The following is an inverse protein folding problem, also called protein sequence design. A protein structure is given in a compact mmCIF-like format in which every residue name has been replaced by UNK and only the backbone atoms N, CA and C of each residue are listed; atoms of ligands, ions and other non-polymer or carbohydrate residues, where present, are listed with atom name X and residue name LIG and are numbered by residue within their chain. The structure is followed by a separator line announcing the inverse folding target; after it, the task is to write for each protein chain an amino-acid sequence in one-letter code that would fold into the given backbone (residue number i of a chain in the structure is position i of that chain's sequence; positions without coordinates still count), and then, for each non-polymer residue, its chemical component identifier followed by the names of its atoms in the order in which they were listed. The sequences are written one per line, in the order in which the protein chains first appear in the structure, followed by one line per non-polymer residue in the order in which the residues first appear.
data_IF_920250924864
#
_entry.id   IF_920250924864
#
_cell.length_a   1.000
_cell.length_b   1.000
_cell.length_c   1.000
_cell.angle_alpha   90.00
_cell.angle_beta   90.00
_cell.angle_gamma   90.00
#
_symmetry.space_group_name_H-M   'P 1'
#
loop_
_entity.id
_entity.type
_entity.pdbx_description
1 polymer ?
#
# COMPACT_ATOMS: atom_id res chain seq x y z
N UNK A 1 -29.30 34.59 -39.66
CA UNK A 1 -29.45 33.27 -38.74
C UNK A 1 -28.90 32.54 -38.11
N UNK A 2 -27.75 32.78 -37.00
CA UNK A 2 -26.90 31.98 -36.22
C UNK A 2 -27.18 31.35 -35.01
N UNK A 3 -27.19 30.25 -35.79
CA UNK A 3 -27.91 29.28 -34.36
C UNK A 3 -26.60 28.92 -33.18
N UNK A 4 -26.56 29.07 -32.18
CA UNK A 4 -25.73 28.95 -30.91
C UNK A 4 -26.25 27.90 -30.52
N UNK A 5 -25.64 26.91 -30.69
CA UNK A 5 -25.78 25.66 -29.81
C UNK A 5 -24.66 26.17 -28.22
N UNK A 6 -25.58 26.30 -27.21
CA UNK A 6 -24.71 26.23 -26.23
C UNK A 6 -24.42 24.93 -25.31
N UNK A 7 -23.90 24.18 -25.46
CA UNK A 7 -23.30 23.39 -24.66
C UNK A 7 -23.48 23.35 -23.76
N UNK A 8 -24.22 22.92 -22.65
CA UNK A 8 -24.89 23.15 -21.66
C UNK A 8 -23.32 22.31 -20.43
N UNK A 9 -22.33 22.61 -20.57
CA UNK A 9 -21.13 21.70 -19.12
C UNK A 9 -21.65 22.23 -17.77
N UNK A 10 -22.79 21.02 -17.61
CA UNK A 10 -23.20 20.49 -16.28
C UNK A 10 -22.17 20.65 -15.42
N UNK A 11 -21.69 21.82 -14.73
CA UNK A 11 -21.41 21.68 -13.40
C UNK A 11 -21.58 20.99 -12.44
N UNK A 12 -20.89 19.57 -11.91
CA UNK A 12 -21.71 18.75 -10.99
C UNK A 12 -20.93 18.86 -9.76
N UNK A 13 -20.20 20.33 -9.37
CA UNK A 13 -19.72 20.23 -8.20
C UNK A 13 -20.67 21.75 -8.26
N UNK A 14 -21.67 22.22 -8.79
CA UNK A 14 -22.72 23.28 -8.11
C UNK A 14 -23.30 22.90 -6.79
N UNK A 15 -22.48 23.84 -5.85
CA UNK A 15 -23.38 23.67 -4.20
C UNK A 15 -21.93 23.17 -3.53
N UNK A 16 -20.89 22.84 -3.77
CA UNK A 16 -20.21 22.56 -2.60
C UNK A 16 -18.99 23.87 -2.90
N UNK A 17 -18.85 24.43 -1.53
CA UNK A 17 -17.57 25.33 -1.50
C UNK A 17 -16.51 24.92 -1.73
N UNK A 18 -15.38 25.08 -2.43
CA UNK A 18 -13.97 24.65 -1.99
C UNK A 18 -13.51 24.49 -0.45
N UNK A 19 -13.46 25.14 -0.02
CA UNK A 19 -13.63 24.92 1.78
C UNK A 19 -14.00 23.77 2.55
N UNK A 20 -15.29 23.28 1.73
CA UNK A 20 -15.25 22.22 2.32
C UNK A 20 -15.20 20.69 2.34
N UNK A 21 -14.35 20.62 1.10
CA UNK A 21 -13.53 19.85 0.61
C UNK A 21 -12.12 19.48 1.52
N UNK A 22 -11.27 21.02 1.71
CA UNK A 22 -10.46 20.99 2.32
C UNK A 22 -10.33 20.80 3.82
N UNK A 23 -11.55 21.42 4.14
CA UNK A 23 -11.45 21.10 5.69
C UNK A 23 -12.56 19.88 6.57
N UNK A 24 -12.97 18.83 5.67
CA UNK A 24 -12.86 17.84 5.93
C UNK A 24 -11.58 17.08 6.43
N UNK A 25 -11.39 17.10 7.91
CA UNK A 25 -10.35 16.05 8.40
C UNK A 25 -10.66 15.04 8.35
N UNK A 26 -10.11 13.60 7.77
CA UNK A 26 -10.93 12.60 7.72
C UNK A 26 -10.80 12.15 9.01
N UNK A 27 -12.55 11.42 9.14
CA UNK A 27 -12.57 11.29 10.76
C UNK A 27 -11.62 9.72 11.00
N UNK A 28 -10.46 10.37 11.44
CA UNK A 28 -9.52 8.96 11.86
C UNK A 28 -10.72 8.55 12.92
N UNK A 29 -10.51 6.91 12.01
CA UNK A 29 -11.06 6.12 12.55
C UNK A 29 -10.45 6.01 14.41
N UNK A 30 -11.38 6.39 14.98
CA UNK A 30 -11.42 6.63 16.58
C UNK A 30 -11.19 5.26 17.17
N UNK A 31 -10.39 4.45 17.20
CA UNK A 31 -10.13 3.81 17.87
C UNK A 31 -10.96 3.98 19.66
N UNK A 32 -11.51 2.74 20.06
CA UNK A 32 -12.19 2.94 21.17
C UNK A 32 -10.64 2.74 22.48
N UNK A 33 -10.73 3.17 23.43
CA UNK A 33 -9.58 3.59 24.45
C UNK A 33 -9.09 1.34 24.41
N UNK A 34 -9.77 0.52 24.27
CA UNK A 34 -9.42 -0.13 24.65
C UNK A 34 -8.50 -0.97 23.29
N UNK A 35 -9.11 -0.66 21.98
CA UNK A 35 -8.47 -1.01 20.71
C UNK A 35 -7.27 -0.01 20.61
N UNK A 36 -7.20 1.02 21.48
CA UNK A 36 -5.86 1.44 21.43
C UNK A 36 -5.35 0.77 22.10
N UNK A 37 -5.20 0.71 23.23
CA UNK A 37 -4.31 -0.48 24.27
C UNK A 37 -4.02 -1.31 23.84
N UNK A 38 -4.92 -2.04 23.26
CA UNK A 38 -4.65 -3.45 22.40
C UNK A 38 -3.80 -3.42 21.08
N UNK A 39 -3.49 -1.98 20.24
CA UNK A 39 -2.90 -2.02 18.90
C UNK A 39 -1.85 -1.33 19.55
N UNK A 40 -1.24 -0.74 20.72
CA UNK A 40 -0.34 -0.10 21.45
C UNK A 40 0.72 -1.64 22.14
N UNK A 41 -0.04 -2.58 22.69
CA UNK A 41 0.24 -3.78 22.90
C UNK A 41 0.24 -4.75 21.77
N UNK A 42 0.17 -4.77 20.40
CA UNK A 42 0.25 -5.45 19.86
C UNK A 42 1.47 -5.53 18.86
N UNK A 43 2.35 -3.83 19.08
CA UNK A 43 2.87 -2.92 18.45
C UNK A 43 3.91 -3.29 19.27
N UNK A 44 4.09 -2.29 20.57
CA UNK A 44 5.11 -2.10 21.17
C UNK A 44 5.69 -3.05 22.18
N UNK A 45 4.53 -4.22 22.18
CA UNK A 45 4.70 -5.09 22.52
C UNK A 45 5.82 -6.37 22.24
N UNK A 46 5.84 -5.99 21.52
CA UNK A 46 6.90 -7.04 20.13
C UNK A 46 8.15 -6.94 19.98
N UNK A 47 9.12 -8.13 20.22
CA UNK A 47 10.97 -7.86 20.32
C UNK A 47 11.07 -7.57 18.99
N UNK A 48 10.55 -7.62 17.54
CA UNK A 48 10.45 -6.66 16.19
C UNK A 48 9.89 -5.87 16.41
N UNK A 49 9.06 -4.92 17.13
CA UNK A 49 9.56 -3.32 16.83
C UNK A 49 10.33 -2.69 17.52
N UNK A 50 11.02 -3.30 18.40
CA UNK A 50 12.50 -3.14 19.36
C UNK A 50 13.27 -3.24 17.82
N UNK A 51 13.58 -4.17 17.15
CA UNK A 51 14.32 -4.13 15.77
C UNK A 51 14.10 -3.67 14.94
N UNK A 52 13.06 -3.11 14.61
CA UNK A 52 12.23 -2.38 13.50
C UNK A 52 12.95 -0.64 13.66
N UNK A 53 13.01 -0.08 15.44
CA UNK A 53 13.17 0.80 15.70
C UNK A 53 14.74 1.32 15.57
N UNK A 54 15.52 -0.28 15.75
CA UNK A 54 17.00 0.08 15.46
C UNK A 54 17.21 -0.05 14.22
N UNK A 55 16.64 -0.43 13.53
CA UNK A 55 17.50 -0.60 12.07
C UNK A 55 17.35 0.57 11.36
N UNK A 56 18.39 0.47 10.14
CA UNK A 56 18.61 1.53 9.34
C UNK A 56 17.41 2.10 8.74
N UNK A 57 17.34 0.65 8.13
CA UNK A 57 16.82 0.57 6.70
C UNK A 57 14.96 -0.51 7.50
N UNK A 58 13.85 0.31 6.93
CA UNK A 58 12.56 -0.45 8.13
C UNK A 58 11.64 -0.14 6.32
N UNK A 59 11.72 -2.22 6.25
CA UNK A 59 11.07 -1.93 4.99
C UNK A 59 9.34 -2.63 5.54
N UNK A 60 8.27 -1.84 5.33
CA UNK A 60 6.93 -2.90 4.96
C UNK A 60 6.48 -3.32 4.31
N UNK A 61 6.46 -4.43 4.80
CA UNK A 61 5.72 -5.41 3.31
C UNK A 61 4.45 -5.68 2.74
N UNK A 62 3.75 -5.28 1.93
CA UNK A 62 2.45 -5.93 1.91
C UNK A 62 2.11 -6.68 0.58
N UNK A 63 1.07 -6.88 0.24
CA UNK A 63 0.63 -7.97 -0.80
C UNK A 63 -0.04 -8.96 -0.50
N UNK A 64 -0.43 -9.92 -1.56
CA UNK A 64 -0.88 -11.12 -1.15
C UNK A 64 -0.51 -12.34 0.17
N UNK A 65 -0.88 -12.60 0.44
CA UNK A 65 -0.76 -13.80 1.57
C UNK A 65 -0.77 -15.06 1.62
N UNK A 66 -1.38 -15.66 0.37
CA UNK A 66 -1.45 -16.69 0.29
C UNK A 66 -1.23 -18.00 -1.24
N UNK A 67 -0.78 -19.05 -0.78
CA UNK A 67 -0.67 -19.80 -2.09
C UNK A 67 0.65 -19.11 -2.41
N UNK A 68 1.07 -19.41 -3.67
CA UNK A 68 2.23 -19.09 -4.34
C UNK A 68 2.64 -17.46 -4.07
N UNK A 69 1.70 -16.50 -4.31
CA UNK A 69 1.60 -15.21 -3.88
C UNK A 69 2.52 -14.83 -2.77
N UNK A 70 2.06 -15.39 -1.69
CA UNK A 70 2.54 -15.27 -0.03
C UNK A 70 4.18 -15.62 -0.24
N UNK A 71 4.12 -16.65 -1.08
CA UNK A 71 5.89 -17.26 -0.68
C UNK A 71 6.03 -16.29 -1.28
N UNK A 72 6.02 -15.80 -2.62
CA UNK A 72 6.97 -15.04 -3.11
C UNK A 72 7.16 -13.72 -2.37
N UNK A 73 6.11 -13.10 -1.28
CA UNK A 73 6.29 -11.85 -0.71
C UNK A 73 7.24 -11.79 0.63
N UNK A 74 7.05 -13.39 0.77
CA UNK A 74 7.59 -13.98 1.90
C UNK A 74 9.20 -13.94 1.68
N UNK A 75 9.63 -14.76 0.38
CA UNK A 75 10.81 -14.67 0.23
C UNK A 75 11.66 -13.04 -0.55
N UNK A 76 10.40 -11.94 -0.56
CA UNK A 76 11.31 -11.12 -0.71
C UNK A 76 11.26 -10.33 0.85
N UNK A 77 10.14 -10.56 1.80
CA UNK A 77 10.47 -10.37 2.99
C UNK A 77 11.95 -10.50 3.63
N UNK A 78 12.73 -12.03 3.03
CA UNK A 78 14.02 -12.23 3.51
C UNK A 78 15.28 -11.41 3.03
N UNK A 79 15.11 -11.77 1.76
CA UNK A 79 15.56 -10.80 0.63
C UNK A 79 15.96 -8.84 1.39
N UNK A 80 14.98 -8.77 1.66
CA UNK A 80 15.38 -6.91 2.41
C UNK A 80 15.84 -7.39 3.62
N UNK A 81 15.21 -8.44 4.34
CA UNK A 81 15.63 -8.65 5.70
C UNK A 81 16.83 -9.05 6.30
N UNK A 82 18.00 -9.46 5.08
CA UNK A 82 19.62 -9.91 5.23
C UNK A 82 20.49 -8.79 5.01
N UNK A 83 19.56 -7.44 4.52
CA UNK A 83 20.52 -6.41 3.95
C UNK A 83 21.12 -5.96 5.31
N UNK A 84 22.29 -5.53 5.35
CA UNK A 84 23.08 -4.67 6.71
C UNK A 84 22.06 -3.50 7.12
N UNK A 85 22.16 -3.71 8.33
CA UNK A 85 21.25 -2.82 9.33
C UNK A 85 19.53 -2.38 8.80
N UNK A 86 19.06 -3.89 7.92
CA UNK A 86 17.95 -3.78 7.78
C UNK A 86 16.69 -4.73 8.99
N UNK A 87 15.78 -3.88 8.89
CA UNK A 87 14.60 -5.05 9.46
C UNK A 87 13.50 -5.10 8.30
N UNK A 88 12.69 -6.29 7.30
CA UNK A 88 11.78 -6.57 6.92
C UNK A 88 10.68 -7.23 7.63
N UNK A 89 9.18 -6.49 7.50
CA UNK A 89 8.17 -6.97 8.49
C UNK A 89 6.90 -6.59 7.72
N UNK A 90 5.92 -7.74 8.18
CA UNK A 90 4.89 -7.64 7.47
C UNK A 90 3.64 -6.89 8.51
N UNK A 91 2.62 -6.61 8.82
CA UNK A 91 1.47 -6.49 9.83
C UNK A 91 0.91 -8.39 9.89
N UNK A 92 1.27 -9.06 9.58
CA UNK A 92 1.21 -10.37 10.02
C UNK A 92 1.94 -10.66 11.36
N UNK A 93 3.37 -10.02 11.10
CA UNK A 93 4.52 -10.41 11.96
C UNK A 93 3.84 -9.85 13.55
N UNK A 94 2.98 -8.93 13.58
CA UNK A 94 2.59 -8.44 15.06
C UNK A 94 1.67 -9.17 15.66
N UNK A 95 1.75 -10.61 15.02
CA UNK A 95 0.38 -11.19 15.73
C UNK A 95 -1.07 -11.09 15.39
N UNK A 96 -1.31 -9.98 14.73
CA UNK A 96 -2.63 -9.71 14.48
C UNK A 96 -4.01 -10.91 13.57
N UNK A 97 -4.67 -11.31 14.44
CA UNK A 97 -5.38 -12.05 14.04
C UNK A 97 -6.92 -11.40 13.47
N UNK A 98 -7.82 -12.82 13.18
CA UNK A 98 -9.23 -12.41 12.68
C UNK A 98 -10.04 -11.46 13.71
N UNK A 99 -10.03 -11.68 15.04
CA UNK A 99 -10.41 -10.88 15.79
C UNK A 99 -10.33 -9.76 15.95
N UNK A 100 -8.86 -9.33 16.05
CA UNK A 100 -8.52 -7.77 15.86
C UNK A 100 -8.50 -7.29 14.48
N UNK A 101 -9.44 -7.48 13.81
CA UNK A 101 -9.93 -7.11 12.24
C UNK A 101 -10.08 -5.25 12.46
N UNK A 102 -10.57 -5.09 13.77
CA UNK A 102 -10.15 -3.37 13.67
C UNK A 102 -8.83 -2.82 13.64
N UNK A 103 -8.21 -3.32 13.92
CA UNK A 103 -6.69 -2.93 14.33
C UNK A 103 -6.04 -3.01 12.81
N UNK A 104 -6.09 -3.35 12.00
CA UNK A 104 -5.80 -4.30 10.87
C UNK A 104 -4.87 -2.70 9.63
N UNK A 105 -6.30 -1.73 9.85
CA UNK A 105 -6.31 -0.50 8.91
C UNK A 105 -4.98 0.25 9.90
N UNK A 106 -5.37 0.90 11.13
CA UNK A 106 -5.07 1.20 11.96
C UNK A 106 -3.38 1.05 12.37
N UNK A 107 -2.94 -0.10 12.31
CA UNK A 107 -1.84 -0.99 12.42
C UNK A 107 -0.71 -0.89 11.18
N UNK A 108 -1.47 -0.76 9.81
CA UNK A 108 -0.85 -0.71 8.71
C UNK A 108 -0.22 0.68 8.32
N UNK A 109 -1.57 2.09 9.12
CA UNK A 109 -1.00 3.19 9.67
C UNK A 109 -0.07 3.79 10.29
N UNK A 110 0.75 2.94 11.50
CA UNK A 110 1.29 3.27 12.95
C UNK A 110 2.82 2.70 11.91
N UNK A 111 2.77 1.29 11.58
CA UNK A 111 4.08 0.63 10.83
C UNK A 111 4.57 1.73 10.05
N UNK A 112 3.08 1.85 8.95
CA UNK A 112 3.71 2.82 7.00
C UNK A 112 4.24 3.73 7.74
N UNK A 113 4.21 4.72 8.76
CA UNK A 113 5.04 5.40 9.04
C UNK A 113 6.13 5.45 9.95
N UNK A 114 6.51 4.50 10.37
CA UNK A 114 7.52 3.78 11.28
C UNK A 114 8.50 3.38 10.03
N UNK A 115 8.31 2.70 9.01
CA UNK A 115 8.80 2.77 7.72
C UNK A 115 9.69 3.65 7.43
N UNK A 116 11.15 2.66 6.83
CA UNK A 116 11.69 3.97 5.60
C UNK A 116 11.23 3.36 3.99
N UNK A 117 10.72 2.49 3.95
CA UNK A 117 10.39 1.86 2.68
C UNK A 117 8.85 1.18 3.27
N UNK A 118 8.07 1.50 1.95
CA UNK A 118 7.02 0.36 1.83
C UNK A 118 6.84 0.08 0.72
N UNK A 119 6.93 -1.17 0.71
CA UNK A 119 7.25 -2.00 -0.81
C UNK A 119 6.07 -2.72 -0.85
N UNK A 120 5.09 -2.83 -1.95
CA UNK A 120 3.99 -3.81 -2.93
C UNK A 120 4.26 -5.04 -3.49
N UNK A 121 4.07 -5.91 -2.99
CA UNK A 121 4.09 -7.12 -4.21
C UNK A 121 2.78 -7.32 -5.00
N UNK A 122 2.91 -6.88 -5.98
CA UNK A 122 1.81 -6.33 -7.06
C UNK A 122 1.15 -7.69 -8.14
N UNK A 123 0.56 -8.94 -7.65
CA UNK A 123 0.42 -9.76 -8.47
C UNK A 123 -1.25 -9.50 -9.39
N UNK A 124 -1.92 -8.99 -9.05
CA UNK A 124 -3.11 -9.13 -9.65
C UNK A 124 -3.98 -7.36 -8.51
N UNK A 125 -4.83 -7.04 -8.39
CA UNK A 125 -6.09 -6.66 -8.06
C UNK A 125 -6.39 -6.83 -7.64
N UNK A 126 -7.03 -7.73 -6.72
CA UNK A 126 -7.91 -8.61 -5.92
C UNK A 126 -7.12 -8.96 -4.48
N UNK A 127 -7.87 -8.56 -3.55
CA UNK A 127 -7.49 -9.00 -2.47
C UNK A 127 -7.46 -7.86 -1.67
N UNK A 128 -6.64 -7.71 -0.35
CA UNK A 128 -7.04 -6.59 1.10
C UNK A 128 -5.66 -5.57 0.69
N UNK A 129 -4.62 -6.22 -0.06
CA UNK A 129 -3.43 -5.36 -0.58
C UNK A 129 -4.11 -3.89 -1.65
N UNK A 130 -4.94 -4.01 -1.92
CA UNK A 130 -6.21 -3.38 -2.63
C UNK A 130 -6.18 -2.13 -1.51
N UNK A 131 -6.51 -2.85 -0.26
CA UNK A 131 -7.35 -1.33 0.73
C UNK A 131 -5.97 -0.64 1.37
N UNK A 132 -4.86 -1.16 1.22
CA UNK A 132 -3.63 -1.02 1.96
C UNK A 132 -2.85 0.29 0.88
N UNK A 133 -3.10 0.26 -0.23
CA UNK A 133 -2.80 0.42 -1.59
C UNK A 133 -3.94 2.33 -1.59
N UNK A 134 -5.07 1.82 -1.44
CA UNK A 134 -6.34 3.02 -0.93
C UNK A 134 -5.62 3.95 0.11
N UNK A 135 -5.22 3.44 1.23
CA UNK A 135 -4.50 4.02 2.27
C UNK A 135 -4.16 4.81 1.83
N UNK A 136 -2.90 4.42 1.15
CA UNK A 136 -1.26 5.02 0.40
C UNK A 136 -1.98 6.22 -0.33
N UNK A 137 -2.77 5.63 -1.04
CA UNK A 137 -3.39 7.24 -2.50
C UNK A 137 -3.48 8.20 -1.72
N UNK A 138 -4.60 8.17 -0.18
CA UNK A 138 -5.37 9.16 0.79
C UNK A 138 -4.33 9.70 1.41
N UNK A 139 -3.07 9.60 1.80
CA UNK A 139 -2.19 9.39 2.40
C UNK A 139 -1.08 10.70 2.25
N UNK A 140 -1.09 11.40 2.72
CA UNK A 140 -0.33 12.83 2.57
C UNK A 140 1.23 12.18 1.51
N UNK A 141 2.29 13.68 1.14
CA UNK A 141 3.71 12.99 0.40
C UNK A 141 4.39 12.25 0.90
N UNK A 142 4.92 12.05 2.04
CA UNK A 142 5.50 11.15 2.92
C UNK A 142 5.64 10.29 2.98
N UNK A 143 4.48 9.26 3.10
CA UNK A 143 4.23 7.83 3.16
C UNK A 143 4.45 7.51 1.62
N UNK A 144 3.88 8.49 0.77
CA UNK A 144 4.24 8.01 -1.03
C UNK A 144 5.58 8.55 -1.21
N UNK A 145 6.48 9.46 -0.63
CA UNK A 145 7.85 9.22 -0.78
C UNK A 145 8.99 8.36 -0.46
N UNK A 146 8.27 7.36 0.32
CA UNK A 146 8.73 5.64 0.82
C UNK A 146 7.94 4.88 -0.26
N UNK A 147 7.23 4.89 -0.82
CA UNK A 147 6.06 3.80 -1.54
C UNK A 147 7.09 3.21 -2.90
N UNK A 148 7.17 1.86 -2.86
CA UNK A 148 7.86 0.74 -4.31
C UNK A 148 6.95 0.10 -4.87
N UNK A 149 6.25 -0.13 -5.44
CA UNK A 149 5.54 -1.35 -6.20
C UNK A 149 6.86 -1.93 -7.16
N UNK A 150 6.62 -3.27 -6.86
CA UNK A 150 7.23 -4.57 -7.30
C UNK A 150 5.58 -5.29 -7.91
N UNK A 151 5.65 -4.94 -9.06
CA UNK A 151 4.01 -5.28 -10.48
C UNK A 151 4.94 -6.31 -11.33
N UNK A 152 4.09 -7.45 -11.26
CA UNK A 152 4.59 -8.75 -11.99
C UNK A 152 3.41 -7.99 -13.37
N UNK A 153 3.89 -8.47 -14.91
CA UNK A 153 3.51 -8.19 -15.81
C UNK A 153 3.65 -10.02 -16.59
N UNK A 154 2.17 -10.16 -16.97
CA UNK A 154 2.15 -11.67 -17.76
C UNK A 154 2.28 -11.35 -19.31
N UNK A 155 2.75 -12.13 -19.85
CA UNK A 155 3.35 -12.07 -21.72
C UNK A 155 1.74 -12.54 -21.89
N UNK A 156 0.88 -13.42 -21.45
CA UNK A 156 -0.32 -13.36 -21.96
C UNK A 156 -1.72 -11.94 -21.84
N UNK A 157 -1.64 -11.36 -22.67
CA UNK A 157 -2.45 -10.16 -22.20
C UNK A 157 -4.01 -10.02 -21.87
N UNK A 158 -4.20 -11.45 -22.35
CA UNK A 158 -5.82 -11.82 -21.44
C UNK A 158 -5.56 -11.79 -20.09
N UNK A 159 -4.37 -12.85 -19.45
CA UNK A 159 -4.10 -12.99 -18.43
C UNK A 159 -3.68 -11.67 -17.61
N UNK A 160 -3.02 -11.09 -17.88
CA UNK A 160 -2.85 -9.24 -17.89
C UNK A 160 -3.70 -8.69 -17.55
N UNK A 161 -4.84 -8.91 -18.44
CA UNK A 161 -6.30 -8.00 -17.98
C UNK A 161 -6.96 -8.65 -17.00
N UNK A 162 -7.07 -10.23 -16.98
CA UNK A 162 -8.11 -10.23 -15.55
C UNK A 162 -7.26 -10.61 -14.71
N UNK A 163 -5.61 -10.20 -14.14
CA UNK A 163 -5.47 -10.12 -13.50
C UNK A 163 -5.49 -8.57 -12.46
N UNK A 164 -5.63 -7.59 -13.82
CA UNK A 164 -5.11 -6.11 -13.32
C UNK A 164 -6.95 -5.41 -13.67
N UNK A 165 -8.14 -6.55 -14.00
CA UNK A 165 -9.36 -5.50 -14.42
C UNK A 165 -10.11 -5.68 -12.98
N UNK A 166 -10.01 -4.52 -12.07
CA UNK A 166 -10.96 -3.87 -11.05
C UNK A 166 -10.81 -2.63 -11.09
N UNK A 167 -12.18 -2.12 -12.22
CA UNK A 167 -12.55 -0.75 -11.99
C UNK A 167 -11.83 -0.07 -11.53
N UNK A 168 -12.54 0.20 -9.90
CA UNK A 168 -11.89 1.42 -9.59
C UNK A 168 -10.60 0.73 -8.30
N UNK A 169 -10.54 -0.08 -8.08
CA UNK A 169 -8.73 -0.29 -7.78
C UNK A 169 -7.66 0.12 -8.98
N UNK A 170 -7.85 -0.31 -10.06
CA UNK A 170 -7.19 -0.20 -11.28
C UNK A 170 -6.86 1.52 -11.33
N UNK A 171 -7.99 2.21 -11.04
CA UNK A 171 -7.96 3.71 -11.07
C UNK A 171 -7.13 4.24 -10.17
N UNK A 172 -7.14 4.24 -8.97
CA UNK A 172 -6.48 4.09 -7.89
C UNK A 172 -4.89 4.00 -7.99
N UNK A 173 -4.81 3.00 -8.42
CA UNK A 173 -3.19 2.31 -8.25
C UNK A 173 -2.64 2.42 -9.73
N UNK A 174 -3.42 3.13 -10.93
CA UNK A 174 -2.32 3.69 -11.68
C UNK A 174 -2.58 5.22 -11.67
N UNK A 175 -3.39 6.54 -10.68
CA UNK A 175 -2.70 6.90 -10.60
C UNK A 175 -1.84 7.25 -9.63
N UNK A 176 -1.61 6.49 -8.42
CA UNK A 176 -0.33 5.75 -7.68
C UNK A 176 0.91 5.65 -8.01
N UNK A 177 0.84 4.79 -9.32
CA UNK A 177 1.72 4.48 -10.50
C UNK A 177 2.42 5.75 -10.68
N UNK A 178 1.52 6.45 -11.73
CA UNK A 178 1.59 7.78 -12.38
C UNK A 178 2.51 8.42 -11.19
N UNK A 179 1.79 9.00 -9.99
CA UNK A 179 2.69 9.83 -8.56
C UNK A 179 3.97 9.19 -8.57
N UNK A 180 4.21 7.50 -8.50
CA UNK A 180 5.91 7.07 -8.56
C UNK A 180 6.39 6.49 -9.28
N UNK A 181 6.22 7.21 -10.04
CA UNK A 181 7.05 6.20 -12.06
C UNK A 181 8.29 5.82 -11.41
N UNK A 182 9.04 6.52 -11.20
CA UNK A 182 10.64 6.17 -10.90
C UNK A 182 10.99 4.54 -9.60
N UNK A 183 9.32 4.32 -9.09
CA UNK A 183 9.90 3.46 -7.67
C UNK A 183 9.08 2.38 -8.02
N UNK A 184 8.42 2.51 -9.10
CA UNK A 184 7.64 0.99 -10.15
C UNK A 184 8.64 0.40 -10.91
N UNK A 185 8.70 -1.07 -10.72
CA UNK A 185 9.62 -1.55 -11.13
C UNK A 185 8.79 -3.02 -11.58
N UNK A 186 9.02 -3.29 -12.69
CA UNK A 186 7.96 -4.91 -13.09
C UNK A 186 8.96 -5.60 -12.84
N UNK A 187 8.38 -6.81 -13.42
CA UNK A 187 9.05 -8.41 -13.25
C UNK A 187 7.91 -9.34 -13.76
N UNK A 188 8.63 -10.47 -14.42
CA UNK A 188 7.67 -11.81 -14.84
C UNK A 188 8.19 -12.78 -13.97
N UNK A 189 9.44 -12.88 -14.24
CA UNK A 189 9.53 -14.49 -13.07
C UNK A 189 9.99 -14.19 -11.74
N UNK A 190 10.44 -15.28 -11.60
CA UNK A 190 11.13 -15.17 -9.76
C UNK A 190 12.55 -14.08 -9.43
N UNK A 191 13.29 -14.74 -10.67
CA UNK A 191 14.76 -14.33 -10.65
C UNK A 191 14.23 -12.34 -11.79
N UNK A 192 13.60 -12.37 -12.27
CA UNK A 192 13.59 -11.07 -12.48
C UNK A 192 12.92 -10.38 -10.80
N UNK A 193 12.30 -10.68 -10.19
CA UNK A 193 11.44 -10.33 -8.73
C UNK A 193 13.25 -10.05 -7.94
N UNK A 194 13.87 -10.81 -7.97
CA UNK A 194 14.85 -10.91 -6.77
C UNK A 194 16.03 -9.48 -7.14
N UNK A 195 16.06 -9.63 -8.91
CA UNK A 195 16.63 -8.43 -9.46
C UNK A 195 15.82 -6.98 -9.08
N UNK A 196 14.58 -7.30 -9.44
CA UNK A 196 13.67 -5.86 -8.78
C UNK A 196 13.65 -5.60 -7.35
N UNK A 197 13.85 -6.17 -6.47
CA UNK A 197 14.52 -6.21 -5.28
C UNK A 197 15.75 -5.18 -4.95
N UNK A 198 16.63 -5.90 -5.70
CA UNK A 198 17.71 -4.74 -5.34
C UNK A 198 17.78 -3.41 -6.07
N UNK A 199 16.79 -2.75 -6.89
CA UNK A 199 16.05 -1.62 -7.13
C UNK A 199 15.53 -0.89 -5.90
N UNK A 200 14.97 -1.12 -5.32
CA UNK A 200 14.92 -0.75 -3.85
C UNK A 200 15.73 -0.78 -2.72
N UNK A 201 15.95 0.78 -2.37
CA UNK A 201 17.25 1.42 -1.64
C UNK A 201 17.77 0.09 -0.41
#
# INVERSE_FOLDING_TARGET
MKDESETDERNHLEGVEEGEIVDAEPDTLSLTPEQHERLKSLIHGSDLFDEITNAENRYLIFGRNEGELGERRKKLQQLLDSRRSATAFRLEDFGLTSDDIHLWAPAFDVLSETATHVVGVLEDYDGGHVWEMGLLYYRQSNVRDTLWILKRTYEDDDLQRERYDNGMAASHIAALEESIADRVVTWRTEDDLEEAVKKVP
#
